data_IF_965392435708
#
_entry.id   IF_965392435708
#
_cell.length_a   1.000
_cell.length_b   1.000
_cell.length_c   1.000
_cell.angle_alpha   90.00
_cell.angle_beta   90.00
_cell.angle_gamma   90.00
#
_symmetry.space_group_name_H-M   'P 1'
#
loop_
_entity.id
_entity.type
_entity.pdbx_description
1 polymer ?
#
# COMPACT_ATOMS: atom_id res chain seq x y z
N UNK A 1 41.44 3.97 12.62
CA UNK A 1 41.25 4.55 11.47
C UNK A 1 40.56 4.04 10.64
N UNK A 2 39.06 3.59 10.22
CA UNK A 2 38.68 4.40 10.12
C UNK A 2 36.80 4.09 10.72
N UNK A 3 36.22 4.94 11.30
CA UNK A 3 34.57 4.96 11.75
C UNK A 3 33.69 5.10 10.78
N UNK A 4 32.48 4.39 11.26
CA UNK A 4 31.53 4.58 10.73
C UNK A 4 30.32 3.75 9.51
N UNK A 5 30.15 2.82 10.65
CA UNK A 5 28.63 2.47 10.44
C UNK A 5 27.62 2.10 11.84
N UNK A 6 27.42 3.43 11.95
CA UNK A 6 26.21 3.57 12.92
C UNK A 6 24.78 2.87 12.27
N UNK A 7 23.93 1.91 13.10
CA UNK A 7 23.09 2.29 13.50
C UNK A 7 22.61 2.28 12.24
N UNK A 8 21.36 1.10 11.95
CA UNK A 8 20.30 0.85 11.24
C UNK A 8 19.65 -0.40 12.50
N UNK A 9 18.83 0.17 13.00
CA UNK A 9 17.67 0.01 13.59
C UNK A 9 17.02 -1.65 13.43
N UNK A 10 16.93 -2.33 13.96
CA UNK A 10 16.60 -3.58 13.69
C UNK A 10 15.01 -3.55 14.08
N UNK A 11 14.31 -2.18 13.06
CA UNK A 11 13.00 -2.04 13.30
C UNK A 11 12.29 -3.82 12.71
N UNK A 12 11.42 -4.93 12.96
CA UNK A 12 10.64 -5.63 12.78
C UNK A 12 10.04 -4.96 11.73
N UNK A 13 10.01 -5.28 11.00
CA UNK A 13 9.46 -4.89 9.53
C UNK A 13 8.38 -5.90 9.33
N UNK A 14 6.91 -5.63 10.00
CA UNK A 14 5.63 -6.18 9.53
C UNK A 14 5.51 -6.01 8.17
N UNK A 15 5.40 -6.99 7.13
CA UNK A 15 5.20 -6.56 5.69
C UNK A 15 3.76 -7.22 5.00
N UNK A 16 2.71 -6.52 4.97
CA UNK A 16 1.31 -7.23 4.34
C UNK A 16 1.60 -6.79 2.93
N UNK A 17 1.55 -7.98 2.55
CA UNK A 17 1.84 -7.78 0.61
C UNK A 17 0.32 -8.39 -0.12
N UNK A 18 0.10 -8.28 -1.27
CA UNK A 18 -0.73 -8.74 -2.37
C UNK A 18 0.05 -8.37 -3.53
N UNK A 19 1.21 -8.58 -3.28
CA UNK A 19 2.12 -8.30 -4.51
C UNK A 19 2.23 -9.28 -5.99
N UNK A 20 1.98 -9.04 -7.10
CA UNK A 20 2.01 -9.73 -8.19
C UNK A 20 0.79 -10.76 -8.25
N UNK A 21 -0.45 -10.23 -7.78
CA UNK A 21 -1.67 -11.19 -8.02
C UNK A 21 -2.99 -10.53 -9.19
N UNK A 22 -2.75 -9.54 -9.76
CA UNK A 22 -2.71 -8.90 -11.09
C UNK A 22 -4.12 -8.42 -10.63
N UNK A 23 -4.67 -8.21 -9.14
CA UNK A 23 -6.25 -7.52 -8.91
C UNK A 23 -6.17 -6.52 -9.41
N UNK A 24 -7.72 -6.51 -9.64
CA UNK A 24 -7.92 -4.87 -10.11
C UNK A 24 -9.19 -4.45 -8.97
N UNK A 25 -8.51 -3.58 -8.33
CA UNK A 25 -9.48 -3.26 -7.09
C UNK A 25 -9.44 -1.33 -7.47
N UNK A 26 -10.91 -2.05 -8.32
CA UNK A 26 -11.52 -0.31 -8.87
C UNK A 26 -12.94 -0.27 -8.09
N UNK A 27 -13.34 -1.06 -7.22
CA UNK A 27 -14.63 -0.72 -6.44
C UNK A 27 -14.11 -1.26 -4.42
N UNK A 28 -15.36 -0.98 -3.77
CA UNK A 28 -15.32 -0.81 -2.40
C UNK A 28 -14.73 -2.04 -2.04
N UNK A 29 -15.60 -3.18 -2.79
CA UNK A 29 -15.71 -4.95 -2.52
C UNK A 29 -14.49 -5.10 -2.66
N UNK A 30 -13.65 -4.67 -3.71
CA UNK A 30 -12.45 -5.38 -4.37
C UNK A 30 -11.05 -5.18 -3.30
N UNK A 31 -11.01 -3.62 -2.50
CA UNK A 31 -10.13 -3.37 -1.34
C UNK A 31 -10.48 -3.85 -0.10
N UNK A 32 -11.69 -4.44 0.46
CA UNK A 32 -12.07 -4.74 1.53
C UNK A 32 -11.50 -6.00 2.23
N UNK A 33 -10.47 -6.71 1.76
CA UNK A 33 -9.83 -7.44 2.34
C UNK A 33 -8.76 -6.97 2.66
N UNK A 34 -7.79 -5.93 2.14
CA UNK A 34 -6.72 -5.30 2.37
C UNK A 34 -7.01 -4.23 3.61
N UNK A 35 -8.18 -3.54 3.03
CA UNK A 35 -8.38 -2.76 4.67
C UNK A 35 -9.05 -3.54 5.79
N UNK A 36 -9.22 -4.67 5.81
CA UNK A 36 -9.42 -5.43 6.80
C UNK A 36 -8.61 -5.83 7.64
N UNK A 37 -7.35 -6.67 6.75
CA UNK A 37 -5.90 -6.61 7.43
C UNK A 37 -4.98 -5.62 7.96
N UNK A 38 -5.32 -4.39 7.56
CA UNK A 38 -4.57 -3.03 8.02
C UNK A 38 -5.64 -2.79 9.21
N UNK A 39 -6.44 -3.44 9.14
CA UNK A 39 -7.33 -2.98 10.24
C UNK A 39 -7.21 -3.93 11.66
N UNK A 40 -7.00 -5.26 11.22
CA UNK A 40 -6.54 -6.24 12.09
C UNK A 40 -5.14 -6.53 12.81
N UNK A 41 -4.74 -5.64 11.79
CA UNK A 41 -3.34 -5.83 12.05
C UNK A 41 -2.47 -4.28 12.38
N UNK A 42 -2.86 -3.64 13.50
CA UNK A 42 -1.54 -2.98 14.15
C UNK A 42 -0.60 -2.53 13.91
N UNK A 43 0.57 -3.96 14.09
CA UNK A 43 1.98 -3.50 13.92
C UNK A 43 2.38 -3.65 12.33
N UNK A 44 1.69 -3.70 11.41
CA UNK A 44 1.49 -3.34 10.00
C UNK A 44 3.05 -2.08 9.96
N UNK A 45 4.34 -2.60 9.55
CA UNK A 45 4.97 -1.32 9.19
C UNK A 45 5.42 -1.33 7.90
N UNK A 46 5.01 -2.21 6.91
CA UNK A 46 4.95 -1.65 5.30
C UNK A 46 3.74 -1.95 4.92
N UNK A 47 2.99 -1.97 3.65
CA UNK A 47 2.15 -2.60 2.46
C UNK A 47 2.83 -2.92 1.37
N UNK A 48 2.30 -3.72 0.61
CA UNK A 48 3.12 -4.14 -0.38
C UNK A 48 1.82 -4.51 -1.72
N UNK A 49 1.56 -3.40 -2.61
CA UNK A 49 -0.06 -3.77 -3.52
C UNK A 49 1.40 -3.90 -4.87
N UNK A 50 2.52 -4.27 -4.91
CA UNK A 50 3.21 -4.52 -6.56
C UNK A 50 2.33 -5.03 -7.21
N UNK A 51 2.05 -4.65 -8.49
CA UNK A 51 1.32 -5.49 -9.73
C UNK A 51 0.03 -5.60 -9.72
N UNK A 52 -0.62 -4.54 -8.97
CA UNK A 52 -2.45 -4.78 -8.58
C UNK A 52 -2.96 -3.36 -9.93
N UNK A 53 -4.11 -3.19 -10.00
CA UNK A 53 -4.62 -2.17 -10.64
C UNK A 53 -5.47 -1.31 -9.47
N UNK A 54 -5.68 -0.22 -8.53
CA UNK A 54 -6.03 0.59 -8.14
C UNK A 54 -6.98 1.72 -8.66
N UNK A 55 -8.17 1.48 -8.31
CA UNK A 55 -9.16 2.63 -8.84
C UNK A 55 -9.21 3.56 -7.92
N UNK A 56 -9.87 4.56 -8.39
CA UNK A 56 -10.91 5.98 -7.72
C UNK A 56 -11.39 5.81 -6.26
N UNK A 57 -12.39 4.87 -6.32
CA UNK A 57 -13.64 4.05 -5.50
C UNK A 57 -12.84 3.28 -4.86
N UNK A 58 -11.67 2.59 -4.85
CA UNK A 58 -11.16 1.47 -3.61
C UNK A 58 -10.00 2.37 -2.80
N UNK A 59 -9.21 3.13 -3.63
CA UNK A 59 -8.49 4.30 -2.90
C UNK A 59 -9.08 5.33 -1.91
N UNK A 60 -10.18 5.69 -1.97
CA UNK A 60 -10.71 6.12 -0.62
C UNK A 60 -10.76 5.18 0.37
N UNK A 61 -11.26 3.87 0.55
CA UNK A 61 -11.17 3.44 2.06
C UNK A 61 -10.15 2.56 1.95
N UNK A 62 -8.89 2.71 1.31
CA UNK A 62 -7.88 1.93 1.48
C UNK A 62 -6.92 3.53 2.21
N UNK A 63 -7.07 4.49 1.86
CA UNK A 63 -6.63 5.65 2.31
C UNK A 63 -6.96 5.67 3.91
N UNK A 64 -7.94 5.77 4.09
CA UNK A 64 -8.89 5.54 4.93
C UNK A 64 -8.44 4.84 5.97
N UNK A 65 -7.78 3.52 5.99
CA UNK A 65 -7.28 2.64 6.42
C UNK A 65 -6.08 2.97 6.64
N UNK A 66 -4.74 3.12 5.64
CA UNK A 66 -3.95 3.66 5.94
C UNK A 66 -3.40 4.75 6.83
N UNK A 67 -4.35 5.82 6.94
CA UNK A 67 -4.24 6.74 8.04
C UNK A 67 -4.34 6.53 9.70
N UNK A 68 -5.41 4.87 9.69
CA UNK A 68 -5.04 4.96 10.81
C UNK A 68 -3.93 3.86 11.63
N UNK A 69 -3.57 3.37 10.79
CA UNK A 69 -2.59 2.63 10.49
C UNK A 69 -1.37 3.33 11.06
N UNK A 70 -0.84 3.77 12.50
CA UNK A 70 0.37 4.65 12.86
C UNK A 70 1.46 4.29 13.00
N UNK A 71 1.63 2.28 12.65
CA UNK A 71 2.59 2.01 12.51
C UNK A 71 3.63 1.52 11.25
N UNK A 72 2.55 2.24 10.38
CA UNK A 72 2.91 2.15 8.73
C UNK A 72 3.60 3.29 8.71
N UNK A 73 4.57 2.98 7.61
CA UNK A 73 5.84 3.35 7.49
C UNK A 73 6.04 3.99 6.08
N UNK A 74 5.54 2.49 5.33
CA UNK A 74 6.47 2.34 3.98
C UNK A 74 5.43 1.91 3.34
N UNK A 75 4.87 2.16 1.86
CA UNK A 75 3.68 1.60 1.02
C UNK A 75 4.43 1.34 -0.17
N UNK A 76 4.34 -0.05 -0.82
CA UNK A 76 5.31 -0.31 -2.08
C UNK A 76 4.05 -0.76 -3.10
N UNK A 77 3.75 0.67 -4.26
CA UNK A 77 2.80 0.67 -5.51
C UNK A 77 3.39 0.81 -6.30
N UNK A 78 4.38 0.03 -7.08
CA UNK A 78 4.75 -0.10 -7.76
C UNK A 78 4.12 -0.85 -9.19
N UNK A 79 4.07 -0.60 -9.99
CA UNK A 79 2.87 -1.03 -11.33
C UNK A 79 1.53 -1.17 -10.52
N UNK A 80 1.13 -0.34 -10.20
CA UNK A 80 0.21 0.14 -9.45
C UNK A 80 -1.15 0.71 -10.15
N UNK A 81 -1.34 0.94 -11.38
CA UNK A 81 -1.97 1.61 -12.63
C UNK A 81 -1.73 0.64 -13.59
N UNK A 82 -1.13 -0.09 -13.91
CA UNK A 82 -0.90 -1.21 -14.50
C UNK A 82 -2.49 -1.46 -15.92
N UNK A 83 -2.81 -0.51 -16.46
CA UNK A 83 -3.77 -0.73 -17.71
C UNK A 83 -4.78 0.66 -17.63
N UNK A 84 -4.31 1.71 -16.76
CA UNK A 84 -5.31 2.88 -17.29
C UNK A 84 -4.54 3.62 -18.07
N UNK A 85 -5.64 3.79 -18.72
CA UNK A 85 -4.95 4.61 -20.47
C UNK A 85 -4.78 6.11 -19.52
N UNK A 86 -3.91 6.90 -20.10
CA UNK A 86 -3.31 8.78 -20.30
C UNK A 86 -4.75 9.69 -19.19
N UNK A 87 -5.58 9.58 -20.00
CA UNK A 87 -6.59 10.15 -19.54
C UNK A 87 -7.55 9.69 -17.96
N UNK A 88 -6.71 8.78 -17.23
CA UNK A 88 -7.70 8.36 -16.34
C UNK A 88 -6.69 8.95 -15.07
N UNK A 89 -5.34 9.16 -15.12
CA UNK A 89 -4.75 9.61 -13.94
C UNK A 89 -4.63 11.13 -13.54
N UNK A 90 -5.01 12.10 -14.05
CA UNK A 90 -5.39 13.53 -13.12
C UNK A 90 -6.53 13.50 -12.08
N UNK A 91 -7.74 12.46 -12.46
CA UNK A 91 -8.34 12.39 -11.14
C UNK A 91 -8.21 11.57 -10.36
N UNK A 92 -7.31 10.73 -9.97
CA UNK A 92 -6.97 9.89 -8.63
C UNK A 92 -5.86 10.44 -7.88
N UNK A 93 -5.64 11.59 -8.63
CA UNK A 93 -4.29 12.54 -7.65
C UNK A 93 -5.30 14.01 -6.80
N UNK A 94 -6.20 14.06 -7.07
CA UNK A 94 -7.25 15.15 -6.10
C UNK A 94 -7.66 14.39 -4.95
#
# INVERSE_FOLDING_TARGET
MSSGTSLLDSKEEHVVTFAGLGLKLDTVEDVGFIVSELKSNSEVTCLNLTGNTLGIVAAEPLGAALENNKKLRRCIFSDLFTGRLKTEIAPALR
#
